data_IF_808207960382
#
_entry.id   IF_808207960382
#
_cell.length_a   1.000
_cell.length_b   1.000
_cell.length_c   1.000
_cell.angle_alpha   90.00
_cell.angle_beta   90.00
_cell.angle_gamma   90.00
#
_symmetry.space_group_name_H-M   'P 1'
#
loop_
_entity.id
_entity.type
_entity.pdbx_description
1 polymer ?
#
# COMPACT_ATOMS: atom_id res chain seq x y z
N UNK A 1 1.36 -15.23 -9.00
CA UNK A 1 3.06 -14.07 -9.62
C UNK A 1 2.80 -13.47 -10.79
N UNK A 2 1.59 -13.33 -11.39
CA UNK A 2 1.30 -12.41 -12.62
C UNK A 2 0.97 -10.53 -12.04
N UNK A 3 0.34 -10.62 -11.21
CA UNK A 3 0.60 -9.31 -10.42
C UNK A 3 1.33 -8.52 -10.28
N UNK A 4 2.69 -8.86 -9.59
CA UNK A 4 3.99 -8.25 -9.69
C UNK A 4 4.91 -8.10 -11.19
N UNK A 5 4.41 -9.40 -12.25
CA UNK A 5 5.16 -9.13 -13.30
C UNK A 5 4.66 -8.06 -14.37
N UNK A 6 3.17 -8.15 -14.04
CA UNK A 6 3.08 -6.76 -15.08
C UNK A 6 3.44 -5.53 -14.96
N UNK A 7 3.83 -4.99 -13.80
CA UNK A 7 4.80 -3.85 -13.80
C UNK A 7 6.24 -4.00 -14.28
N UNK A 8 6.89 -5.02 -14.07
CA UNK A 8 8.36 -5.36 -14.82
C UNK A 8 8.28 -5.67 -16.06
N UNK A 9 6.92 -6.24 -17.12
CA UNK A 9 6.92 -6.12 -18.15
C UNK A 9 6.78 -4.62 -18.77
N UNK A 10 5.50 -3.81 -17.81
CA UNK A 10 5.58 -2.89 -18.28
C UNK A 10 7.03 -1.64 -18.66
N UNK A 11 7.89 -1.68 -17.38
CA UNK A 11 9.19 -1.39 -17.31
C UNK A 11 10.12 -1.76 -17.94
N UNK A 12 9.97 -2.90 -18.23
CA UNK A 12 10.99 -3.32 -19.88
C UNK A 12 10.67 -2.79 -21.42
N UNK A 13 9.01 -2.85 -21.59
CA UNK A 13 8.97 -2.38 -22.67
C UNK A 13 8.84 -1.11 -22.56
N UNK A 14 9.09 0.14 -21.54
CA UNK A 14 9.43 1.26 -21.58
C UNK A 14 10.76 1.26 -22.08
N UNK A 15 11.61 0.71 -21.68
CA UNK A 15 13.24 0.91 -21.92
C UNK A 15 13.58 0.36 -23.14
N UNK A 16 13.02 -0.83 -23.82
CA UNK A 16 12.78 -1.06 -25.47
C UNK A 16 12.12 -0.09 -26.06
N UNK A 17 11.19 0.51 -25.58
CA UNK A 17 10.64 1.78 -26.56
C UNK A 17 11.39 2.95 -26.85
N UNK A 18 11.79 3.23 -25.52
CA UNK A 18 12.69 4.71 -25.72
C UNK A 18 13.87 4.22 -26.34
N UNK A 19 14.81 3.14 -26.38
CA UNK A 19 15.97 2.52 -26.92
C UNK A 19 16.06 2.60 -28.50
N UNK A 20 14.45 1.75 -28.97
CA UNK A 20 14.16 1.88 -30.26
C UNK A 20 14.19 3.49 -30.94
N UNK A 21 13.75 4.05 -30.22
CA UNK A 21 13.14 5.69 -30.82
C UNK A 21 14.85 6.22 -30.62
N UNK A 22 15.36 5.77 -29.81
CA UNK A 22 16.70 6.41 -29.77
C UNK A 22 17.37 6.31 -31.01
N UNK A 23 17.26 4.65 -31.57
CA UNK A 23 17.96 4.29 -32.87
C UNK A 23 17.41 4.61 -33.93
N UNK A 24 16.36 5.57 -34.00
CA UNK A 24 15.64 5.88 -35.11
C UNK A 24 14.59 5.00 -35.72
N UNK A 25 14.39 4.47 -34.67
CA UNK A 25 12.81 3.46 -35.08
C UNK A 25 11.46 4.40 -35.38
N UNK A 26 11.14 4.44 -36.23
CA UNK A 26 9.55 5.42 -36.37
C UNK A 26 8.34 4.64 -36.17
N UNK A 27 7.38 5.27 -35.49
CA UNK A 27 6.11 4.33 -35.44
C UNK A 27 4.89 5.93 -36.16
N UNK A 28 3.62 5.58 -35.76
CA UNK A 28 2.77 6.47 -36.21
C UNK A 28 2.49 7.31 -35.13
N UNK A 29 2.52 8.33 -35.73
CA UNK A 29 2.65 9.69 -34.72
C UNK A 29 1.90 10.17 -33.75
N UNK A 30 0.64 9.52 -34.21
CA UNK A 30 -0.67 9.94 -33.50
C UNK A 30 -1.19 8.45 -33.77
N UNK A 31 -0.19 7.65 -32.93
CA UNK A 31 -0.89 6.61 -32.23
C UNK A 31 -2.31 6.59 -30.63
N UNK A 32 -1.47 7.65 -29.96
CA UNK A 32 -2.26 7.42 -28.97
C UNK A 32 -4.15 7.74 -29.35
N UNK A 33 -4.24 8.66 -30.25
CA UNK A 33 -5.75 9.17 -30.47
C UNK A 33 -6.41 8.90 -32.07
N UNK A 34 -5.49 8.09 -32.75
CA UNK A 34 -5.88 7.75 -34.28
C UNK A 34 -6.73 6.76 -34.08
N UNK A 35 -7.69 6.95 -35.43
CA UNK A 35 -9.24 6.21 -35.23
C UNK A 35 -8.70 4.46 -34.80
N UNK A 36 -7.59 3.71 -35.04
CA UNK A 36 -7.94 2.71 -34.12
C UNK A 36 -6.26 2.59 -33.18
N UNK A 37 -6.14 3.74 -32.52
CA UNK A 37 -5.30 3.90 -31.85
C UNK A 37 -5.44 3.65 -30.19
N UNK A 38 -4.46 4.00 -29.51
CA UNK A 38 -4.58 3.20 -28.15
C UNK A 38 -5.85 3.82 -27.25
N UNK A 39 -5.98 4.97 -27.38
CA UNK A 39 -7.34 5.71 -26.66
C UNK A 39 -8.76 5.30 -27.52
N UNK A 40 -9.33 4.97 -28.62
CA UNK A 40 -10.45 4.49 -28.93
C UNK A 40 -10.20 2.96 -28.66
N UNK A 41 -8.93 2.30 -28.85
CA UNK A 41 -9.02 0.72 -28.69
C UNK A 41 -8.88 0.10 -27.17
N UNK A 42 -8.65 1.16 -26.37
CA UNK A 42 -8.71 0.93 -24.59
C UNK A 42 -9.99 1.35 -24.14
N UNK A 43 -10.79 1.95 -25.19
CA UNK A 43 -11.62 2.84 -23.88
C UNK A 43 -11.35 4.16 -23.07
N UNK A 44 -10.36 4.77 -23.54
CA UNK A 44 -9.70 5.97 -22.97
C UNK A 44 -10.92 7.30 -22.71
N UNK A 45 -10.75 7.73 -21.74
CA UNK A 45 -11.84 8.64 -21.81
C UNK A 45 -11.62 9.71 -22.42
N UNK A 46 -10.41 9.91 -23.33
CA UNK A 46 -10.07 11.42 -24.15
C UNK A 46 -10.54 12.80 -23.66
N UNK A 47 -9.45 12.78 -22.14
CA UNK A 47 -9.83 13.94 -21.77
C UNK A 47 -8.34 14.76 -22.61
N UNK A 48 -9.01 15.78 -23.09
CA UNK A 48 -8.32 16.64 -23.71
C UNK A 48 -7.01 17.56 -22.74
N UNK A 49 -7.88 17.76 -21.71
CA UNK A 49 -6.75 18.50 -20.66
C UNK A 49 -6.11 18.21 -19.75
N UNK A 50 -6.15 16.57 -20.02
CA UNK A 50 -4.95 15.76 -19.13
C UNK A 50 -3.46 15.97 -18.98
N UNK A 51 -3.19 16.97 -19.97
CA UNK A 51 -1.85 17.43 -20.20
C UNK A 51 -1.73 18.95 -19.67
N UNK A 52 -2.61 19.67 -19.86
CA UNK A 52 -2.32 20.93 -19.27
C UNK A 52 -1.67 21.67 -18.49
N UNK A 53 -1.33 20.53 -17.29
CA UNK A 53 -0.35 21.20 -16.01
C UNK A 53 1.12 20.26 -16.39
N UNK A 54 1.07 20.02 -17.39
CA UNK A 54 2.31 19.59 -17.74
C UNK A 54 3.74 20.43 -17.54
N UNK A 55 4.36 19.88 -16.37
CA UNK A 55 5.72 20.39 -16.07
C UNK A 55 5.00 21.77 -14.55
N UNK A 56 4.14 21.86 -14.93
CA UNK A 56 3.78 22.90 -13.27
C UNK A 56 3.49 22.17 -12.53
N UNK A 57 2.17 21.06 -12.18
CA UNK A 57 1.94 19.92 -11.05
C UNK A 57 2.64 18.42 -11.63
N UNK A 58 3.35 18.63 -10.18
CA UNK A 58 4.30 17.04 -10.10
C UNK A 58 3.13 15.95 -8.94
N UNK A 59 2.58 15.33 -10.00
CA UNK A 59 1.84 13.86 -9.35
C UNK A 59 2.66 13.15 -7.74
N UNK A 60 3.59 13.55 -7.82
CA UNK A 60 4.27 12.82 -6.78
C UNK A 60 3.84 12.87 -5.30
N UNK A 61 3.54 14.47 -5.27
CA UNK A 61 2.98 14.75 -3.56
C UNK A 61 1.86 13.82 -3.38
N UNK A 62 1.17 13.44 -4.27
CA UNK A 62 -0.21 12.62 -3.88
C UNK A 62 -0.05 11.12 -4.11
N UNK A 63 1.65 10.76 -3.95
CA UNK A 63 1.67 9.03 -3.85
C UNK A 63 1.62 8.39 -2.86
N UNK A 64 0.89 7.72 -2.39
CA UNK A 64 0.70 6.95 -0.84
C UNK A 64 1.76 5.92 -0.87
N UNK A 65 1.69 5.32 0.37
CA UNK A 65 2.76 4.44 0.49
C UNK A 65 2.14 3.49 1.38
N UNK A 66 2.09 1.97 1.21
CA UNK A 66 1.89 1.39 1.78
C UNK A 66 2.29 0.77 3.23
N UNK A 67 1.91 0.76 4.55
CA UNK A 67 2.51 0.72 5.69
C UNK A 67 2.31 -0.97 5.91
N UNK A 68 1.22 -1.32 5.57
CA UNK A 68 0.81 -2.87 5.70
C UNK A 68 1.03 -3.61 4.56
N UNK A 69 1.40 -4.94 4.64
CA UNK A 69 1.73 -5.84 3.73
C UNK A 69 0.60 -6.94 2.87
N UNK A 70 -0.66 -5.37 3.16
CA UNK A 70 -1.72 -6.30 2.01
C UNK A 70 -2.49 -5.44 1.11
N UNK A 71 -3.81 -5.88 0.46
CA UNK A 71 -4.67 -4.89 -0.20
C UNK A 71 -4.99 -3.48 0.26
N UNK A 72 -4.55 -2.68 -0.83
CA UNK A 72 -4.52 -0.86 -0.89
C UNK A 72 -5.89 -0.71 0.29
N UNK A 73 -7.04 -1.51 -0.38
CA UNK A 73 -8.48 -1.25 0.01
C UNK A 73 -8.45 -1.41 1.67
N UNK A 74 -7.61 -2.06 2.60
CA UNK A 74 -7.42 -2.47 3.83
C UNK A 74 -6.28 -1.31 4.75
N UNK A 75 -5.67 -0.46 4.36
CA UNK A 75 -5.30 0.18 5.01
C UNK A 75 -5.56 1.60 5.43
N UNK A 76 -7.15 1.92 5.21
CA UNK A 76 -7.51 2.82 5.63
C UNK A 76 -7.99 2.75 7.29
N UNK A 77 -8.44 1.62 6.89
CA UNK A 77 -9.52 0.43 7.99
C UNK A 77 -8.07 0.51 9.47
N UNK A 78 -7.17 -0.30 8.73
CA UNK A 78 -5.84 -0.20 9.49
C UNK A 78 -5.04 0.68 10.71
N UNK A 79 -5.30 1.94 9.56
CA UNK A 79 -4.92 3.16 10.55
C UNK A 79 -5.97 3.34 11.21
N UNK A 80 -6.85 3.64 11.08
CA UNK A 80 -8.10 3.91 12.34
C UNK A 80 -8.31 2.82 12.97
N UNK A 81 -7.81 1.67 13.50
CA UNK A 81 -7.77 0.80 14.18
C UNK A 81 -6.35 0.95 14.82
N UNK A 82 -5.38 1.84 14.21
CA UNK A 82 -4.29 1.89 14.90
C UNK A 82 -4.40 2.82 15.76
N UNK A 83 -5.37 3.72 15.42
CA UNK A 83 -5.42 5.32 16.31
C UNK A 83 -5.87 5.11 17.23
N UNK A 84 -7.34 3.61 17.61
CA UNK A 84 -7.99 3.57 18.43
C UNK A 84 -7.38 2.16 19.31
N UNK A 85 -6.09 1.75 19.07
CA UNK A 85 -5.41 1.21 19.96
C UNK A 85 -5.12 1.30 21.53
N UNK A 86 -4.74 2.71 21.59
CA UNK A 86 -4.87 3.03 22.88
C UNK A 86 -6.09 3.01 23.45
N UNK A 87 -7.21 3.25 23.47
CA UNK A 87 -8.34 2.89 23.76
C UNK A 87 -9.28 1.19 23.97
N UNK A 88 -8.27 0.24 23.35
CA UNK A 88 -8.63 -0.55 23.51
C UNK A 88 -7.87 -1.37 24.43
N UNK A 89 -7.23 -1.33 24.65
CA UNK A 89 -6.00 -2.08 25.37
C UNK A 89 -6.85 -2.16 26.74
N UNK A 90 -7.04 -3.79 26.97
CA UNK A 90 -7.67 -3.84 28.45
C UNK A 90 -9.17 -4.63 27.88
N UNK A 91 -9.49 -3.79 26.87
CA UNK A 91 -11.34 -3.78 26.86
C UNK A 91 -11.80 -4.86 25.81
N UNK A 92 -12.65 -5.31 26.06
CA UNK A 92 -13.42 -7.18 25.33
C UNK A 92 -14.17 -6.40 24.54
N UNK A 93 -13.48 -6.58 22.97
CA UNK A 93 -14.28 -6.95 22.08
C UNK A 93 -15.68 -7.47 21.61
N UNK A 94 -16.96 -6.87 21.59
CA UNK A 94 -18.23 -7.58 20.82
C UNK A 94 -18.14 -7.45 19.97
N UNK A 95 -18.16 -6.62 19.10
CA UNK A 95 -18.53 -6.16 17.73
C UNK A 95 -17.79 -5.24 16.89
N UNK A 96 -17.54 -5.17 15.55
CA UNK A 96 -16.65 -4.39 14.87
C UNK A 96 -17.52 -4.08 13.95
N UNK A 97 -17.38 -3.31 12.97
CA UNK A 97 -18.29 -2.51 11.91
C UNK A 97 -17.16 -1.74 11.09
N UNK A 98 -16.76 -2.21 10.03
CA UNK A 98 -15.51 -1.48 9.06
C UNK A 98 -16.83 -1.23 8.19
N UNK A 99 -16.89 0.43 7.81
CA UNK A 99 -17.41 0.59 6.66
C UNK A 99 -16.49 0.89 5.48
N UNK A 100 -16.12 0.56 4.43
CA UNK A 100 -15.64 1.07 3.16
C UNK A 100 -16.22 1.48 1.56
N UNK A 101 -15.60 2.09 1.38
CA UNK A 101 -16.14 2.27 -0.45
C UNK A 101 -16.52 0.62 -0.86
N UNK A 102 -17.87 1.17 -1.94
CA UNK A 102 -18.32 -0.55 -2.34
C UNK A 102 -17.53 -0.53 -3.09
N UNK A 103 -16.38 -0.26 -4.05
CA UNK A 103 -14.98 -0.85 -4.91
C UNK A 103 -14.29 -1.96 -4.25
N UNK A 104 -14.29 -1.47 -2.91
CA UNK A 104 -13.51 -2.86 -2.16
C UNK A 104 -14.11 -4.15 -2.03
N UNK A 105 -15.45 -4.22 -1.50
CA UNK A 105 -16.12 -5.60 -1.43
C UNK A 105 -15.92 -6.93 -2.90
N UNK A 106 -15.42 -6.31 -3.71
CA UNK A 106 -14.88 -6.76 -5.10
C UNK A 106 -13.51 -7.09 -4.69
N UNK A 107 -13.13 -6.69 -4.05
CA UNK A 107 -11.45 -6.75 -4.40
C UNK A 107 -10.43 -7.39 -2.96
N UNK A 108 -10.88 -6.67 -1.87
CA UNK A 108 -10.63 -7.22 -0.37
C UNK A 108 -11.26 -7.27 0.25
N UNK A 109 -12.51 -8.12 0.22
CA UNK A 109 -13.43 -8.75 1.52
C UNK A 109 -13.64 -10.30 1.38
N UNK A 110 -12.65 -11.06 1.16
CA UNK A 110 -12.88 -12.72 1.69
C UNK A 110 -13.11 -12.67 2.58
N UNK A 111 -14.44 -13.50 2.84
CA UNK A 111 -14.89 -13.54 4.42
C UNK A 111 -14.09 -14.38 5.12
N UNK A 112 -13.74 -15.88 5.03
CA UNK A 112 -13.37 -16.83 5.38
C UNK A 112 -11.72 -17.08 4.90
N UNK A 113 -10.44 -15.96 4.83
CA UNK A 113 -9.67 -16.60 4.38
C UNK A 113 -8.66 -18.11 5.03
N UNK A 114 -8.39 -18.90 4.02
CA UNK A 114 -7.46 -19.48 4.45
C UNK A 114 -6.03 -20.17 4.41
N UNK A 115 -5.46 -19.31 3.15
CA UNK A 115 -4.13 -18.95 2.93
C UNK A 115 -3.42 -17.60 3.36
N UNK A 116 -1.89 -17.51 3.03
CA UNK A 116 -1.44 -16.21 4.16
C UNK A 116 -1.85 -15.17 2.04
N UNK A 117 -2.05 -15.66 1.08
CA UNK A 117 -2.42 -14.66 0.30
C UNK A 117 -3.65 -14.23 0.58
N UNK A 118 -4.22 -14.69 0.60
CA UNK A 118 -6.24 -14.79 0.30
C UNK A 118 -6.48 -13.62 2.08
N UNK A 119 -5.34 -13.89 3.10
CA UNK A 119 -5.21 -13.20 4.17
C UNK A 119 -5.09 -11.45 3.83
N UNK A 120 -4.21 -11.28 2.61
CA UNK A 120 -4.12 -9.77 2.44
C UNK A 120 -4.89 -9.32 1.47
N UNK A 121 -6.17 -10.03 1.62
CA UNK A 121 -7.58 -9.62 0.67
C UNK A 121 -8.96 -9.93 1.70
N UNK A 122 -8.37 -9.65 2.82
CA UNK A 122 -9.77 -10.03 3.56
C UNK A 122 -9.82 -8.84 4.76
N UNK A 123 -10.34 -7.88 4.44
CA UNK A 123 -11.00 -6.79 5.65
C UNK A 123 -11.54 -7.27 7.08
N UNK A 124 -11.63 -8.47 7.34
CA UNK A 124 -12.06 -8.96 8.24
C UNK A 124 -10.98 -9.51 8.90
N UNK A 125 -10.45 -10.55 8.62
CA UNK A 125 -9.42 -10.90 8.81
C UNK A 125 -8.12 -9.73 9.22
N UNK A 126 -7.89 -9.06 8.11
CA UNK A 126 -6.86 -8.04 8.52
C UNK A 126 -7.45 -7.08 9.82
N UNK A 127 -8.77 -6.53 9.69
CA UNK A 127 -9.01 -6.08 11.35
C UNK A 127 -8.71 -6.44 12.29
N UNK A 128 -9.07 -7.79 12.24
CA UNK A 128 -9.07 -8.73 13.58
C UNK A 128 -7.05 -9.16 14.03
N UNK A 129 -6.63 -8.90 13.55
CA UNK A 129 -4.83 -9.35 13.05
C UNK A 129 -4.46 -7.66 13.61
N UNK A 130 -5.02 -6.37 13.30
CA UNK A 130 -4.52 -5.48 13.92
C UNK A 130 -5.32 -5.21 15.45
N UNK A 131 -6.39 -5.22 15.56
CA UNK A 131 -7.09 -5.17 17.00
C UNK A 131 -6.67 -6.51 18.03
N UNK A 132 -5.70 -7.50 17.51
CA UNK A 132 -5.20 -8.51 18.16
C UNK A 132 -3.15 -8.01 18.41
N UNK A 133 -3.20 -7.19 17.80
CA UNK A 133 -1.81 -7.19 17.98
C UNK A 133 -0.26 -6.98 17.13
N UNK A 134 -1.22 -8.04 16.04
CA UNK A 134 -0.44 -8.57 15.22
C UNK A 134 -0.12 -7.56 14.47
N UNK A 135 1.54 -7.86 13.71
CA UNK A 135 2.23 -6.49 12.86
C UNK A 135 1.46 -6.99 11.57
N UNK A 136 1.05 -6.28 10.91
CA UNK A 136 0.61 -6.15 9.35
C UNK A 136 1.36 -5.65 8.91
N UNK A 137 2.32 -4.99 8.90
CA UNK A 137 3.68 -4.63 8.03
C UNK A 137 4.25 -5.73 7.96
N UNK A 138 4.74 -6.61 8.44
CA UNK A 138 5.31 -8.16 8.30
C UNK A 138 4.76 -9.03 7.33
N UNK A 139 5.54 -9.35 5.79
CA UNK A 139 4.97 -10.15 5.38
C UNK A 139 4.61 -11.44 5.70
N UNK A 140 5.46 -12.08 7.18
CA UNK A 140 5.12 -13.02 7.55
C UNK A 140 4.06 -13.37 8.34
N UNK A 141 3.58 -12.07 9.18
CA UNK A 141 2.09 -12.19 9.52
C UNK A 141 1.08 -12.94 8.53
N UNK A 142 1.25 -13.06 7.69
CA UNK A 142 0.18 -13.42 6.25
C UNK A 142 0.51 -14.81 5.65
N UNK A 143 0.40 -15.80 6.91
CA UNK A 143 0.28 -16.92 6.01
C UNK A 143 -0.96 -17.91 6.67
N UNK A 144 -0.77 -19.41 6.49
CA UNK A 144 -1.66 -20.34 6.77
C UNK A 144 -2.25 -20.11 8.33
N UNK A 145 -1.26 -20.10 9.28
CA UNK A 145 -0.91 -20.03 10.63
C UNK A 145 -2.10 -19.04 11.32
N UNK A 146 -1.48 -17.89 10.96
CA UNK A 146 -2.23 -16.62 11.01
C UNK A 146 -4.34 -16.89 10.79
N UNK A 147 -4.47 -17.25 9.38
CA UNK A 147 -5.52 -17.60 9.07
C UNK A 147 -6.32 -18.39 9.88
N UNK A 148 -5.71 -19.91 10.38
CA UNK A 148 -6.55 -21.21 11.35
C UNK A 148 -6.47 -20.49 12.71
N UNK A 149 -5.72 -19.61 13.62
CA UNK A 149 -5.34 -19.29 14.51
C UNK A 149 -6.79 -18.62 15.43
N UNK A 150 -6.83 -20.02 16.03
CA UNK A 150 -8.56 -19.78 16.93
C UNK A 150 -8.71 -18.54 17.26
N UNK A 151 -7.86 -17.90 18.05
CA UNK A 151 -7.77 -16.43 18.81
C UNK A 151 -8.39 -15.39 17.42
N UNK A 152 -7.76 -15.64 16.56
CA UNK A 152 -7.93 -14.01 14.98
C UNK A 152 -9.24 -14.71 14.34
N UNK A 153 -9.28 -15.93 14.57
CA UNK A 153 -10.93 -16.37 13.41
C UNK A 153 -12.27 -15.95 14.57
N UNK A 154 -12.01 -15.93 16.01
CA UNK A 154 -13.38 -15.83 16.65
C UNK A 154 -13.10 -14.17 16.85
N UNK A 155 -12.17 -13.67 16.57
CA UNK A 155 -12.40 -11.81 16.45
C UNK A 155 -12.74 -11.31 15.17
N UNK A 156 -12.06 -12.21 14.28
CA UNK A 156 -12.59 -11.85 12.74
C UNK A 156 -14.22 -12.33 12.51
N UNK A 157 -14.71 -13.38 13.27
CA UNK A 157 -15.95 -13.60 13.27
C UNK A 157 -17.18 -12.57 14.19
N UNK A 158 -16.30 -11.81 15.12
CA UNK A 158 -16.80 -9.95 15.04
C UNK A 158 -17.25 -9.08 14.55
N UNK A 159 -16.29 -9.62 13.30
CA UNK A 159 -15.90 -7.97 12.49
C UNK A 159 -17.18 -8.67 11.22
N UNK A 160 -17.89 -7.02 10.74
CA UNK A 160 -18.58 -7.12 9.81
C UNK A 160 -18.24 -6.01 8.58
N UNK A 161 -18.14 -5.91 7.37
CA UNK A 161 -17.79 -5.40 6.64
C UNK A 161 -19.42 -4.31 5.62
N UNK A 162 -19.05 -3.35 5.72
CA UNK A 162 -20.55 -2.93 5.16
C UNK A 162 -19.93 -1.58 4.03
N UNK A 163 -20.59 -1.87 3.34
CA UNK A 163 -20.36 -0.65 2.19
C UNK A 163 -21.21 0.70 2.47
N UNK A 164 -20.22 2.01 2.43
CA UNK A 164 -20.66 3.16 1.98
C UNK A 164 -20.41 4.00 1.08
N UNK A 165 -21.15 4.48 0.20
CA UNK A 165 -21.18 5.08 -1.23
C UNK A 165 -20.61 7.05 -1.13
N UNK A 166 -20.58 7.22 0.18
CA UNK A 166 -20.13 8.20 1.04
C UNK A 166 -18.54 8.47 0.65
N UNK A 167 -18.30 7.35 1.25
CA UNK A 167 -17.04 7.37 1.84
C UNK A 167 -15.85 7.45 0.24
N UNK A 168 -14.82 8.01 0.02
CA UNK A 168 -13.95 7.82 -0.87
C UNK A 168 -12.81 6.51 -0.75
N UNK A 169 -13.07 6.15 -1.90
CA UNK A 169 -12.16 4.61 -2.55
C UNK A 169 -10.99 4.66 -1.21
N UNK A 170 -10.04 6.00 -0.71
CA UNK A 170 -8.95 6.21 -0.06
C UNK A 170 -9.36 5.96 1.39
N UNK A 171 -10.85 6.16 1.89
CA UNK A 171 -11.20 6.32 3.28
C UNK A 171 -11.65 4.98 3.82
N UNK A 172 -11.56 5.39 5.74
CA UNK A 172 -12.99 4.19 6.20
C UNK A 172 -13.14 4.52 7.29
N UNK A 173 -14.19 3.78 8.06
CA UNK A 173 -15.03 4.19 9.10
C UNK A 173 -14.94 2.87 9.80
N UNK A 174 -14.49 2.74 11.07
CA UNK A 174 -14.42 1.69 11.66
C UNK A 174 -15.46 2.36 13.35
N UNK A 175 -15.72 1.54 13.89
CA UNK A 175 -16.71 1.14 14.92
C UNK A 175 -16.60 0.05 15.89
N UNK A 176 -16.15 0.03 16.83
CA UNK A 176 -15.72 -1.01 17.86
C UNK A 176 -16.88 -0.52 19.17
N UNK A 177 -17.75 -1.96 19.19
CA UNK A 177 -18.73 -1.82 20.63
C UNK A 177 -17.87 -2.79 21.27
N UNK A 178 -17.65 -2.94 22.43
CA UNK A 178 -17.02 -3.40 23.78
C UNK A 178 -17.80 -4.25 24.88
N UNK A 179 -17.37 -4.88 25.60
CA UNK A 179 -18.24 -5.11 26.58
C UNK A 179 -18.69 -4.34 27.07
N UNK A 180 -19.86 -4.42 28.16
CA UNK A 180 -20.94 -3.36 28.27
C UNK A 180 -21.84 -2.64 27.64
N UNK A 181 -21.55 -2.07 26.45
CA UNK A 181 -22.17 -1.60 24.94
C UNK A 181 -21.32 0.01 24.80
N UNK A 182 -20.19 0.32 25.37
CA UNK A 182 -19.48 1.27 25.19
C UNK A 182 -18.89 1.25 23.60
N UNK A 183 -19.21 2.33 22.99
CA UNK A 183 -19.01 2.34 21.22
C UNK A 183 -17.65 3.11 20.85
N UNK A 184 -16.73 2.89 20.76
CA UNK A 184 -15.92 3.62 20.27
C UNK A 184 -15.62 3.73 18.66
N UNK A 185 -15.23 5.20 17.96
CA UNK A 185 -15.11 5.13 16.47
C UNK A 185 -14.13 5.81 16.19
N UNK A 186 -13.46 5.61 14.97
CA UNK A 186 -12.27 6.44 13.84
C UNK A 186 -12.92 6.25 12.67
N UNK A 187 -11.63 7.45 12.16
CA UNK A 187 -12.13 7.50 10.66
C UNK A 187 -10.64 7.61 10.11
N UNK A 188 -10.48 7.18 8.73
CA UNK A 188 -9.06 7.58 8.54
C UNK A 188 -9.08 7.26 6.62
N UNK A 189 -8.49 8.38 6.48
CA UNK A 189 -8.33 8.77 4.73
C UNK A 189 -6.62 9.06 4.24
N UNK A 190 -6.30 7.65 3.64
CA UNK A 190 -4.89 7.50 3.05
C UNK A 190 -4.27 8.65 2.37
N UNK A 191 -5.42 9.66 1.92
CA UNK A 191 -5.00 10.97 1.38
C UNK A 191 -4.49 12.43 2.17
N UNK A 192 -4.72 11.83 3.47
CA UNK A 192 -4.16 12.84 4.53
C UNK A 192 -2.82 12.97 4.74
N UNK A 193 -2.73 14.28 4.83
CA UNK A 193 -1.28 14.97 4.73
C UNK A 193 -0.51 13.91 5.81
N UNK A 194 0.71 13.09 5.44
CA UNK A 194 1.40 13.09 6.60
C UNK A 194 2.54 13.44 6.54
N UNK A 195 2.83 14.39 7.98
CA UNK A 195 4.25 14.88 7.50
C UNK A 195 5.64 14.80 7.56
N UNK A 196 6.61 14.99 6.77
CA UNK A 196 7.41 14.37 6.19
C UNK A 196 8.46 13.32 7.10
N UNK A 197 8.71 14.22 8.49
CA UNK A 197 9.86 13.50 9.24
C UNK A 197 8.61 12.26 9.66
N UNK A 198 7.09 12.06 9.91
CA UNK A 198 6.31 10.75 10.24
C UNK A 198 6.59 9.93 9.32
N UNK A 199 6.61 10.00 7.93
CA UNK A 199 6.46 9.66 6.80
C UNK A 199 7.61 8.77 6.87
N UNK A 200 8.84 9.40 6.78
CA UNK A 200 10.64 9.26 6.60
C UNK A 200 10.48 7.88 7.77
N UNK A 201 9.78 8.11 8.97
CA UNK A 201 9.83 6.87 10.04
C UNK A 201 9.14 6.21 9.52
N UNK A 202 8.20 6.18 9.57
CA UNK A 202 7.18 4.70 8.70
C UNK A 202 7.94 4.25 7.59
N UNK A 203 8.10 5.01 6.65
CA UNK A 203 9.28 4.15 5.45
C UNK A 203 10.36 3.36 5.44
N UNK A 204 10.80 4.69 6.59
CA UNK A 204 12.61 3.77 7.13
C UNK A 204 12.36 2.58 8.13
N UNK A 205 11.06 2.72 8.68
CA UNK A 205 10.80 0.78 9.53
C UNK A 205 10.22 0.10 8.70
N UNK A 206 9.32 0.25 7.63
CA UNK A 206 9.37 -0.86 6.37
C UNK A 206 10.03 -0.81 5.53
N UNK A 207 11.57 -0.07 5.48
CA UNK A 207 12.31 -0.74 4.89
C UNK A 207 13.09 -1.54 5.49
N UNK A 208 13.65 -0.96 6.66
CA UNK A 208 14.07 -2.15 7.55
C UNK A 208 13.73 -3.53 8.24
N UNK A 209 11.95 -3.50 8.05
CA UNK A 209 11.21 -4.87 8.47
C UNK A 209 11.87 -5.66 6.76
N UNK A 210 11.84 -5.48 5.92
CA UNK A 210 11.97 -5.56 4.60
C UNK A 210 13.78 -6.00 4.33
N UNK A 211 14.17 -5.09 4.28
CA UNK A 211 15.75 -5.44 3.96
C UNK A 211 16.90 -6.00 4.71
N UNK A 212 15.85 -5.76 6.22
CA UNK A 212 17.17 -5.65 7.40
C UNK A 212 17.94 -4.46 7.64
N UNK A 213 18.70 -4.14 8.70
CA UNK A 213 19.50 -2.30 9.02
C UNK A 213 20.47 -2.88 8.00
N UNK A 214 20.77 -3.36 8.12
CA UNK A 214 22.43 -3.46 7.04
C UNK A 214 22.50 -2.94 6.09
N UNK A 215 21.49 -3.77 5.14
CA UNK A 215 20.93 -3.54 3.78
C UNK A 215 20.40 -2.23 3.52
N UNK A 216 19.47 -1.80 4.67
CA UNK A 216 18.58 -0.59 4.05
C UNK A 216 19.46 0.26 4.47
N UNK A 217 20.15 0.86 5.45
CA UNK A 217 21.21 1.79 5.42
C UNK A 217 22.19 2.83 4.77
N UNK A 218 23.02 1.77 3.87
CA UNK A 218 23.19 2.65 2.66
C UNK A 218 22.02 2.76 1.55
N UNK A 219 20.75 2.21 1.50
CA UNK A 219 20.02 2.77 0.61
C UNK A 219 19.53 3.91 0.98
N UNK A 220 18.91 4.17 1.88
CA UNK A 220 18.79 5.18 2.81
C UNK A 220 19.62 6.65 2.82
N UNK A 221 21.10 6.13 3.10
CA UNK A 221 22.08 7.53 3.09
C UNK A 221 21.99 7.49 1.88
N UNK A 222 21.79 7.10 0.80
CA UNK A 222 22.32 7.11 -0.70
C UNK A 222 21.30 8.13 -1.26
N UNK A 223 19.91 8.24 -0.89
CA UNK A 223 18.94 9.14 -1.41
C UNK A 223 18.63 10.21 -0.03
N UNK A 224 18.98 10.10 0.94
CA UNK A 224 18.67 11.21 1.85
C UNK A 224 20.17 12.30 2.21
N UNK A 225 21.53 11.32 2.10
CA UNK A 225 22.68 12.35 2.14
C UNK A 225 22.52 14.03 2.03
N UNK A 226 22.28 14.10 0.77
CA UNK A 226 22.63 15.15 0.13
C UNK A 226 21.46 15.93 -0.79
N UNK A 227 21.49 17.14 -0.89
CA UNK A 227 20.43 17.73 -1.77
C UNK A 227 19.57 17.34 -2.71
N UNK A 228 20.12 16.09 -3.33
CA UNK A 228 19.67 15.55 -4.21
C UNK A 228 20.39 13.71 -4.47
N UNK A 229 19.90 12.88 -4.83
CA UNK A 229 20.22 11.49 -4.42
C UNK A 229 21.47 11.14 -4.88
N UNK A 230 22.47 10.47 -4.39
CA UNK A 230 23.34 9.79 -5.07
C UNK A 230 23.00 8.61 -5.54
N UNK A 231 22.50 8.60 -7.23
CA UNK A 231 22.29 7.44 -7.94
C UNK A 231 23.62 6.38 -8.28
N UNK A 232 24.39 6.70 -7.99
CA UNK A 232 25.69 5.70 -7.94
C UNK A 232 25.60 5.32 -7.27
N UNK A 233 25.73 5.19 -6.05
CA UNK A 233 25.64 4.97 -4.92
C UNK A 233 24.57 3.86 -4.60
N UNK A 234 23.21 4.39 -4.76
CA UNK A 234 21.99 3.80 -4.96
C UNK A 234 22.31 2.38 -5.84
N UNK A 235 22.52 2.91 -7.42
CA UNK A 235 22.81 1.88 -8.12
C UNK A 235 23.90 0.34 -7.51
N UNK A 236 24.77 1.37 -7.09
CA UNK A 236 25.71 -0.34 -6.58
C UNK A 236 24.89 -1.06 -5.50
N UNK A 237 24.26 -0.09 -4.29
CA UNK A 237 23.36 -0.88 -3.33
C UNK A 237 22.27 -1.81 -4.24
N UNK A 238 21.70 -1.38 -5.64
CA UNK A 238 20.59 -2.62 -6.43
C UNK A 238 21.78 -3.72 -6.47
N UNK A 239 23.48 -3.63 -7.26
CA UNK A 239 24.07 -4.49 -7.38
C UNK A 239 24.23 -5.78 -6.52
N UNK A 240 23.97 -5.00 -5.34
CA UNK A 240 24.51 -6.27 -3.51
C UNK A 240 25.92 -5.47 -3.59
N UNK A 241 26.29 -4.19 -4.14
CA UNK A 241 27.51 -3.82 -3.70
C UNK A 241 27.50 -2.58 -2.34
N UNK A 242 27.35 -2.77 -1.51
CA UNK A 242 27.17 -2.75 -0.01
C UNK A 242 28.36 -2.31 0.63
N UNK A 243 28.57 -0.82 1.06
CA UNK A 243 29.79 0.02 1.47
C UNK A 243 30.15 -1.20 2.73
N UNK A 244 31.13 -1.37 3.00
CA UNK A 244 32.05 -1.95 4.43
C UNK A 244 31.77 -1.59 5.46
N UNK A 245 31.37 -2.00 6.73
CA UNK A 245 30.73 -0.80 7.40
C UNK A 245 32.29 -0.44 8.28
N UNK A 246 32.05 0.97 8.47
CA UNK A 246 33.26 1.59 8.99
C UNK A 246 33.13 1.06 10.47
N UNK A 247 34.08 0.49 11.23
CA UNK A 247 34.16 0.29 12.52
C UNK A 247 33.63 1.51 13.21
N UNK A 248 32.62 1.12 14.29
CA UNK A 248 32.33 2.64 15.25
C UNK A 248 34.05 2.83 16.21
N UNK A 249 34.24 3.58 15.93
CA UNK A 249 34.92 4.16 16.78
C UNK A 249 34.55 4.47 17.81
#
# INVERSE_FOLDING_TARGET
MGKPYHAGLAAATGVEAATLAAAGFVSCPDALDCAQGFGPTHAGEARADALDDLGEEWRFDWVTHKFHACCHGTHAMLEAIGSLAPRLAGETVERVEVAVNPSWLSVCNIQAPSTGLEAKFSLRLTAAMALDGVDTAQLDSFCEATCSAPRLVALRDKVEVVSDETLAETAAQVSVRLAGGRKIQAWHDLQSPIPMPNRATKLRGKARGLLGDAVMQPFWHAITSHDAPDMTAFCRCIAGQFPTPVAAE
#
